data_IF_201995900441
#
_entry.id   IF_201995900441
#
_cell.length_a   1.000
_cell.length_b   1.000
_cell.length_c   1.000
_cell.angle_alpha   90.00
_cell.angle_beta   90.00
_cell.angle_gamma   90.00
#
_symmetry.space_group_name_H-M   'P 1'
#
loop_
_entity.id
_entity.type
_entity.pdbx_description
1 polymer ?
#
# COMPACT_ATOMS: atom_id res chain seq x y z
N UNK A 1 23.25 -11.74 -8.15
CA UNK A 1 23.56 -9.87 -7.89
C UNK A 1 22.62 -9.38 -8.06
N UNK A 2 22.03 -8.88 -6.95
CA UNK A 2 21.50 -7.53 -7.18
C UNK A 2 21.64 -6.52 -8.08
N UNK A 3 20.37 -5.64 -8.67
CA UNK A 3 20.45 -4.79 -9.47
C UNK A 3 20.93 -3.66 -9.04
N UNK A 4 22.06 -2.97 -10.06
CA UNK A 4 22.67 -1.79 -9.56
C UNK A 4 22.05 -0.60 -9.27
N UNK A 5 22.49 -0.18 -8.29
CA UNK A 5 22.24 1.47 -7.86
C UNK A 5 22.97 2.84 -8.34
N UNK A 6 22.54 3.65 -8.62
CA UNK A 6 23.27 4.71 -8.57
C UNK A 6 24.46 5.14 -6.98
N UNK A 7 24.80 5.59 -7.48
CA UNK A 7 26.25 6.00 -6.11
C UNK A 7 25.63 6.81 -5.41
N UNK A 8 25.86 6.29 -4.08
CA UNK A 8 25.43 6.92 -2.84
C UNK A 8 23.53 6.32 -2.52
N UNK A 9 23.80 5.01 -3.00
CA UNK A 9 22.31 4.65 -2.76
C UNK A 9 23.03 2.79 -2.47
N UNK A 10 22.34 1.96 -1.11
CA UNK A 10 22.35 0.95 -1.29
C UNK A 10 20.82 0.38 -0.93
N UNK A 11 20.89 -0.82 -1.28
CA UNK A 11 19.91 -2.24 -1.12
C UNK A 11 19.78 -2.51 0.90
N UNK A 12 18.04 -1.86 1.31
CA UNK A 12 18.29 -2.96 2.43
C UNK A 12 17.08 -3.74 2.60
N UNK A 13 17.16 -4.75 3.26
CA UNK A 13 15.75 -5.82 3.66
C UNK A 13 15.24 -4.93 4.75
N UNK A 14 13.97 -4.70 5.02
CA UNK A 14 13.47 -3.93 6.02
C UNK A 14 13.08 -5.05 6.77
N UNK A 15 12.86 -5.39 8.16
CA UNK A 15 12.19 -6.05 9.06
C UNK A 15 11.69 -5.46 10.01
N UNK A 16 9.87 -5.48 9.07
CA UNK A 16 9.02 -4.73 10.46
C UNK A 16 8.74 -5.34 11.22
N UNK A 17 9.35 -6.19 12.42
CA UNK A 17 9.63 -6.81 13.73
C UNK A 17 10.53 -6.00 14.54
N UNK A 18 11.27 -5.42 13.54
CA UNK A 18 12.48 -4.74 14.40
C UNK A 18 11.83 -2.94 14.73
N UNK A 19 11.34 -2.51 15.57
CA UNK A 19 10.78 -0.83 16.09
C UNK A 19 11.49 -0.03 15.18
N UNK A 20 12.50 -0.10 15.02
CA UNK A 20 13.42 1.26 14.14
C UNK A 20 13.06 1.35 13.02
N UNK A 21 13.28 0.09 12.36
CA UNK A 21 12.88 0.00 10.73
C UNK A 21 11.35 0.03 10.45
N UNK A 22 10.76 -0.53 11.43
CA UNK A 22 9.24 -0.55 11.17
C UNK A 22 8.40 1.20 11.39
N UNK A 23 9.22 1.86 11.80
CA UNK A 23 9.33 3.26 12.30
C UNK A 23 9.91 4.39 11.28
N UNK A 24 10.76 3.70 10.07
CA UNK A 24 11.39 4.16 9.25
C UNK A 24 10.29 4.00 8.19
N UNK A 25 9.88 2.50 7.62
CA UNK A 25 8.41 2.36 7.10
C UNK A 25 7.73 3.55 7.21
N UNK A 26 7.26 3.24 8.25
CA UNK A 26 5.78 4.11 8.53
C UNK A 26 6.06 5.34 8.22
N UNK A 27 7.28 5.69 8.53
CA UNK A 27 7.28 7.52 8.30
C UNK A 27 7.63 7.76 6.77
N UNK A 28 8.09 7.15 6.18
CA UNK A 28 8.49 7.12 4.46
C UNK A 28 6.81 6.65 4.14
N UNK A 29 5.77 5.94 4.45
CA UNK A 29 4.76 6.06 3.52
C UNK A 29 3.83 6.64 4.75
N UNK A 30 3.33 7.35 5.42
CA UNK A 30 3.10 8.42 6.13
C UNK A 30 3.32 9.84 5.33
N UNK A 31 4.61 9.78 4.66
CA UNK A 31 4.83 11.28 4.25
C UNK A 31 5.00 11.09 3.21
N UNK A 32 5.22 10.08 2.41
CA UNK A 32 4.98 9.79 0.73
C UNK A 32 4.63 9.18 0.13
N UNK A 33 3.69 8.39 0.53
CA UNK A 33 2.78 7.20 -0.08
C UNK A 33 1.56 7.78 -0.68
N UNK A 34 0.45 7.27 -1.17
CA UNK A 34 -0.46 7.49 -2.23
C UNK A 34 -1.07 8.43 -1.58
N UNK A 35 -1.38 9.70 -2.15
CA UNK A 35 -2.03 11.31 -1.87
C UNK A 35 -3.72 10.61 -2.63
N UNK A 36 -4.37 11.42 -2.14
CA UNK A 36 -5.35 12.04 -3.23
C UNK A 36 -5.50 13.56 -4.03
N UNK A 37 -5.89 13.17 -4.80
CA UNK A 37 -6.08 13.88 -6.00
C UNK A 37 -5.68 15.45 -5.43
N UNK A 38 -6.39 15.96 -4.48
CA UNK A 38 -6.20 17.45 -3.73
C UNK A 38 -5.58 17.46 -2.44
N UNK A 39 -4.55 16.38 -2.35
CA UNK A 39 -3.51 16.19 -1.56
C UNK A 39 -4.42 17.09 -0.17
N UNK A 40 -5.55 16.28 0.29
CA UNK A 40 -6.29 16.24 1.46
C UNK A 40 -6.10 15.07 2.46
N UNK A 41 -5.55 13.86 1.92
CA UNK A 41 -5.90 12.58 2.60
C UNK A 41 -4.82 11.87 1.98
N UNK A 42 -4.16 11.09 3.15
CA UNK A 42 -2.60 10.36 3.45
C UNK A 42 -2.89 9.04 3.20
N UNK A 43 -2.84 7.74 3.17
CA UNK A 43 -2.82 6.88 4.02
C UNK A 43 -1.82 6.73 5.36
N UNK A 44 -2.55 6.83 6.35
CA UNK A 44 -1.88 6.92 7.75
C UNK A 44 -1.93 5.11 8.16
N UNK A 45 -0.93 3.93 7.57
CA UNK A 45 -1.02 2.58 8.19
C UNK A 45 -0.27 2.80 9.19
N UNK A 46 -1.03 2.03 10.37
CA UNK A 46 -0.56 1.79 11.82
C UNK A 46 1.00 0.56 11.71
N UNK A 47 1.37 0.67 12.98
CA UNK A 47 2.24 -0.38 12.94
C UNK A 47 1.59 -1.68 12.86
N UNK A 48 0.82 -1.95 13.69
CA UNK A 48 -0.02 -2.99 13.63
C UNK A 48 -0.68 -3.44 12.45
N UNK A 49 -0.76 -2.71 11.66
CA UNK A 49 -1.23 -2.92 10.29
C UNK A 49 -0.25 -3.63 9.36
N UNK A 50 0.93 -3.05 9.41
CA UNK A 50 2.10 -3.22 8.94
C UNK A 50 3.07 -4.60 8.83
N UNK A 51 2.74 -4.72 9.95
CA UNK A 51 3.45 -6.14 10.70
C UNK A 51 2.60 -7.04 10.51
N UNK A 52 1.19 -6.94 10.52
CA UNK A 52 0.15 -7.88 10.04
C UNK A 52 -0.11 -8.06 8.61
N UNK A 53 -0.10 -7.21 7.89
CA UNK A 53 0.75 -7.12 5.98
C UNK A 53 1.66 -7.93 5.56
N UNK A 54 2.92 -7.37 6.18
CA UNK A 54 4.01 -7.38 5.90
C UNK A 54 5.02 -8.97 6.50
N UNK A 55 3.87 -9.47 7.59
CA UNK A 55 4.26 -11.06 8.18
C UNK A 55 3.31 -11.96 7.86
N UNK A 56 2.45 -12.20 7.17
CA UNK A 56 1.66 -12.88 6.50
C UNK A 56 2.37 -14.19 6.67
N UNK A 57 1.99 -15.73 7.20
CA UNK A 57 2.69 -17.04 6.87
C UNK A 57 2.72 -17.41 5.59
N UNK A 58 4.07 -18.11 5.63
CA UNK A 58 4.73 -17.76 4.09
C UNK A 58 5.55 -16.80 3.51
N UNK A 59 5.18 -15.62 4.22
CA UNK A 59 6.19 -14.36 3.99
C UNK A 59 7.97 -14.42 3.30
N UNK A 60 8.28 -13.99 2.73
CA UNK A 60 9.73 -14.04 2.31
C UNK A 60 10.37 -12.24 2.84
N UNK A 61 11.61 -12.51 3.77
CA UNK A 61 12.12 -11.24 4.39
C UNK A 61 12.85 -10.57 3.20
N UNK A 62 13.33 -11.62 2.10
CA UNK A 62 13.76 -10.81 0.72
C UNK A 62 13.04 -10.27 -0.33
N UNK A 63 11.69 -10.36 0.13
CA UNK A 63 11.07 -9.51 -0.45
C UNK A 63 10.11 -8.35 0.15
N UNK A 64 10.62 -8.10 1.34
CA UNK A 64 10.00 -6.91 1.58
C UNK A 64 11.61 -5.67 1.85
N UNK A 65 11.92 -4.60 0.68
CA UNK A 65 13.23 -4.62 0.26
C UNK A 65 12.80 -2.95 0.14
N UNK A 66 14.06 -2.26 0.63
CA UNK A 66 14.10 -0.82 0.69
C UNK A 66 15.09 -0.18 -0.01
N UNK A 67 15.32 1.25 -0.41
CA UNK A 67 16.57 1.84 -0.54
C UNK A 67 17.19 2.89 0.14
N UNK A 68 18.53 3.05 0.57
CA UNK A 68 18.39 3.96 1.47
C UNK A 68 19.84 4.56 0.98
N UNK A 69 19.94 6.12 1.50
CA UNK A 69 21.16 6.94 0.98
C UNK A 69 22.50 6.38 2.05
N UNK A 70 23.48 5.81 1.19
CA UNK A 70 24.26 5.47 1.97
C UNK A 70 25.27 6.29 2.86
N UNK A 71 25.23 7.56 2.92
CA UNK A 71 25.79 8.88 3.53
C UNK A 71 25.12 9.04 4.73
N UNK A 72 23.34 8.71 4.70
CA UNK A 72 22.61 9.40 5.84
C UNK A 72 22.14 7.78 6.96
N UNK A 73 21.91 6.63 5.87
CA UNK A 73 21.29 5.29 6.16
C UNK A 73 20.06 5.65 6.20
N UNK A 74 19.40 6.85 5.63
CA UNK A 74 17.69 7.28 5.59
C UNK A 74 17.10 6.18 4.50
N UNK A 75 15.98 6.43 4.45
CA UNK A 75 15.13 4.86 3.78
C UNK A 75 14.57 5.85 2.82
N UNK A 76 14.27 5.97 1.93
CA UNK A 76 14.05 6.53 0.47
C UNK A 76 13.15 5.96 -0.60
N UNK A 77 13.06 4.86 -0.41
CA UNK A 77 12.61 3.79 -1.47
C UNK A 77 12.07 3.16 -0.33
N UNK A 78 10.80 1.96 -1.53
CA UNK A 78 10.08 0.88 -0.61
C UNK A 78 9.43 0.00 -1.05
N UNK A 79 9.22 -1.12 -1.36
CA UNK A 79 8.54 -2.14 -2.25
C UNK A 79 8.54 -3.36 -1.54
N UNK A 80 7.11 -4.36 -1.52
CA UNK A 80 6.77 -5.08 -0.92
C UNK A 80 6.55 -6.51 -1.59
N UNK A 81 6.69 -7.67 -1.26
CA UNK A 81 5.80 -8.38 -2.26
C UNK A 81 5.54 -9.96 -1.31
N UNK A 82 4.19 -10.37 -1.33
CA UNK A 82 4.10 -12.03 -0.71
C UNK A 82 3.46 -12.48 -1.42
N UNK A 83 4.26 -13.99 -1.32
CA UNK A 83 3.79 -15.46 -2.33
C UNK A 83 2.00 -15.40 -2.10
N UNK A 84 1.26 -15.67 -2.59
CA UNK A 84 0.03 -15.76 -2.79
C UNK A 84 -0.29 -16.96 -4.16
N UNK A 85 -1.73 -17.49 -4.17
CA UNK A 85 -2.51 -18.62 -5.11
C UNK A 85 -3.11 -17.78 -5.85
N UNK A 86 -3.12 -17.32 -6.67
CA UNK A 86 -4.42 -16.76 -7.20
C UNK A 86 -4.54 -17.77 -8.42
N UNK A 87 -5.96 -17.73 -8.53
CA UNK A 87 -6.66 -18.51 -9.76
C UNK A 87 -7.17 -17.66 -10.65
N UNK A 88 -6.65 -17.87 -11.68
CA UNK A 88 -6.84 -17.54 -13.30
C UNK A 88 -8.01 -18.18 -14.43
N UNK A 89 -9.32 -17.97 -14.19
CA UNK A 89 -9.99 -18.93 -14.85
C UNK A 89 -10.18 -20.49 -14.17
N UNK A 90 -9.78 -21.31 -14.62
CA UNK A 90 -9.59 -22.62 -14.02
C UNK A 90 -8.00 -23.17 -13.16
N UNK A 91 -7.23 -21.67 -13.63
CA UNK A 91 -5.88 -22.74 -13.24
C UNK A 91 -5.03 -21.83 -11.70
N UNK A 92 -5.13 -22.08 -10.93
CA UNK A 92 -3.97 -21.98 -9.69
C UNK A 92 -2.45 -21.46 -10.04
N UNK A 93 -2.53 -20.88 -10.27
CA UNK A 93 -0.95 -20.05 -10.31
C UNK A 93 -0.22 -19.10 -9.34
N UNK A 94 0.94 -19.85 -9.08
CA UNK A 94 1.37 -19.13 -7.84
C UNK A 94 2.27 -17.51 -8.14
N UNK A 95 1.72 -16.55 -7.42
CA UNK A 95 2.13 -15.53 -8.14
C UNK A 95 2.60 -14.76 -7.08
N UNK A 96 3.60 -13.75 -7.10
CA UNK A 96 3.64 -12.59 -5.67
C UNK A 96 3.51 -11.37 -6.09
N UNK A 97 2.41 -10.93 -4.91
CA UNK A 97 1.46 -9.74 -4.93
C UNK A 97 2.18 -8.78 -4.28
N UNK A 98 2.20 -7.66 -5.38
CA UNK A 98 3.28 -6.48 -5.20
C UNK A 98 2.51 -5.30 -4.29
N UNK A 99 2.69 -4.85 -3.40
CA UNK A 99 2.16 -3.98 -2.93
C UNK A 99 3.29 -3.13 -2.27
N UNK A 100 2.88 -1.38 -2.06
CA UNK A 100 3.84 -0.86 -0.82
C UNK A 100 5.07 -0.30 -1.46
N UNK A 101 4.72 0.23 -2.82
CA UNK A 101 5.59 0.69 -3.57
C UNK A 101 6.05 2.10 -3.54
N UNK A 102 6.55 2.42 -2.49
CA UNK A 102 6.53 3.96 -2.59
C UNK A 102 8.52 4.55 -2.97
N UNK A 103 8.43 5.77 -3.25
CA UNK A 103 9.55 7.01 -3.40
C UNK A 103 9.65 7.88 -2.69
N UNK A 104 10.16 8.32 -2.17
CA UNK A 104 10.39 9.45 -1.31
C UNK A 104 10.35 10.58 -2.62
N UNK A 105 9.29 11.78 -2.51
CA UNK A 105 9.16 12.62 -3.21
C UNK A 105 9.86 13.58 -3.95
N UNK A 106 10.92 13.48 -3.88
CA UNK A 106 12.50 14.64 -3.95
C UNK A 106 12.96 13.14 -4.90
N UNK A 107 12.83 11.94 -5.09
CA UNK A 107 13.51 11.21 -5.72
C UNK A 107 12.67 10.59 -6.80
N UNK A 108 11.13 11.06 -7.06
CA UNK A 108 10.50 10.52 -8.26
C UNK A 108 9.79 10.52 -9.63
N UNK A 109 11.24 12.11 -10.01
CA UNK A 109 11.50 11.94 -10.85
C UNK A 109 12.87 10.92 -11.43
N UNK A 110 13.62 10.42 -10.78
CA UNK A 110 14.63 10.08 -10.89
C UNK A 110 14.70 8.54 -11.05
N UNK A 111 13.49 8.16 -11.53
CA UNK A 111 13.36 6.70 -12.20
C UNK A 111 13.69 5.83 -11.29
N UNK A 112 13.65 6.17 -9.73
CA UNK A 112 14.01 5.04 -8.84
C UNK A 112 12.94 3.68 -8.63
N UNK A 113 11.45 3.87 -9.27
CA UNK A 113 10.60 2.96 -9.12
C UNK A 113 10.94 1.88 -9.28
N UNK A 114 11.23 1.98 -10.98
CA UNK A 114 11.61 1.09 -12.10
C UNK A 114 12.54 0.22 -11.78
N UNK A 115 13.84 0.94 -11.06
CA UNK A 115 14.83 -0.12 -10.39
C UNK A 115 14.62 -1.06 -9.10
N UNK A 116 13.38 -0.60 -8.61
CA UNK A 116 12.85 -1.21 -7.32
C UNK A 116 11.89 -2.17 -7.30
N UNK A 117 11.18 -2.27 -8.89
CA UNK A 117 10.30 -3.03 -9.51
C UNK A 117 11.29 -4.38 -10.32
N UNK A 118 12.14 -4.19 -10.47
CA UNK A 118 13.50 -4.97 -11.50
C UNK A 118 13.79 -5.58 -9.94
N UNK A 119 14.38 -5.20 -8.97
CA UNK A 119 15.03 -5.83 -8.15
C UNK A 119 13.85 -6.99 -7.73
N UNK A 120 12.66 -6.51 -6.85
CA UNK A 120 11.54 -7.48 -6.58
C UNK A 120 11.39 -8.27 -7.45
N UNK A 121 11.54 -7.77 -8.89
CA UNK A 121 11.02 -9.56 -9.91
C UNK A 121 12.35 -10.03 -10.46
N UNK A 122 13.59 -9.62 -9.58
CA UNK A 122 15.04 -10.48 -9.21
C UNK A 122 14.65 -11.00 -8.37
N UNK A 123 14.09 -11.05 -7.64
CA UNK A 123 13.54 -11.74 -6.02
C UNK A 123 12.87 -13.02 -6.02
N UNK A 124 11.93 -12.67 -6.98
CA UNK A 124 10.71 -13.22 -6.89
C UNK A 124 11.13 -14.64 -7.74
N UNK A 125 11.94 -13.94 -9.02
CA UNK A 125 12.67 -15.00 -10.20
C UNK A 125 13.32 -16.13 -9.43
N UNK A 126 14.23 -15.68 -8.23
CA UNK A 126 14.86 -16.75 -7.91
C UNK A 126 14.37 -17.48 -6.74
N UNK A 127 13.21 -17.20 -6.46
CA UNK A 127 12.13 -17.95 -5.99
C UNK A 127 10.99 -19.05 -6.85
N UNK A 128 11.69 -18.84 -8.11
CA UNK A 128 11.16 -19.96 -9.22
C UNK A 128 9.74 -19.54 -9.41
N UNK A 129 9.22 -17.82 -9.07
CA UNK A 129 7.62 -17.44 -9.58
C UNK A 129 8.46 -16.54 -10.11
N UNK A 130 6.97 -16.41 -11.34
CA UNK A 130 7.48 -15.78 -12.44
C UNK A 130 6.15 -14.88 -13.11
N UNK A 131 5.10 -14.93 -12.03
CA UNK A 131 3.79 -13.80 -12.78
C UNK A 131 3.63 -13.13 -11.22
N UNK A 132 3.38 -11.46 -11.38
CA UNK A 132 2.87 -11.03 -10.28
C UNK A 132 1.23 -10.22 -10.20
N UNK A 133 0.55 -10.21 -9.35
CA UNK A 133 -0.59 -9.35 -9.23
C UNK A 133 -0.04 -7.98 -8.28
N UNK A 134 -0.46 -7.15 -8.65
CA UNK A 134 -0.64 -5.82 -8.59
C UNK A 134 -1.71 -4.29 -8.68
N UNK A 135 -2.08 -4.15 -7.89
CA UNK A 135 -3.30 -2.95 -8.00
C UNK A 135 -2.47 -1.35 -7.65
N UNK A 136 -3.29 -0.71 -8.80
CA UNK A 136 -3.23 1.00 -8.69
C UNK A 136 -4.09 1.92 -8.60
N UNK A 137 -3.95 3.22 -8.20
CA UNK A 137 -5.06 3.90 -8.76
C UNK A 137 -4.80 4.61 -10.00
N UNK A 138 -3.56 4.53 -11.04
CA UNK A 138 -3.75 5.01 -12.36
C UNK A 138 -3.47 4.01 -13.07
N UNK A 139 -3.55 4.42 -14.55
CA UNK A 139 -3.95 3.47 -15.88
C UNK A 139 -2.51 2.71 -16.09
N UNK A 140 -2.16 1.78 -15.72
CA UNK A 140 -0.76 1.68 -16.21
C UNK A 140 -0.87 0.32 -17.31
N UNK A 141 -0.41 0.53 -18.96
CA UNK A 141 -0.78 -0.61 -19.76
C UNK A 141 -0.24 -1.88 -19.48
N UNK A 142 -1.05 -2.75 -19.72
CA UNK A 142 -2.53 -2.84 -20.16
C UNK A 142 -3.17 -3.65 -18.71
N UNK A 143 -4.41 -3.05 -18.03
CA UNK A 143 -4.83 -3.80 -16.48
C UNK A 143 -5.77 -4.83 -17.04
N UNK A 144 -5.88 -5.73 -16.21
CA UNK A 144 -6.61 -6.93 -16.75
C UNK A 144 -8.37 -6.24 -16.25
N UNK A 145 -8.54 -5.88 -15.30
CA UNK A 145 -9.78 -5.51 -15.01
C UNK A 145 -9.53 -3.89 -13.85
N UNK A 146 -10.53 -3.01 -13.80
CA UNK A 146 -10.56 -1.88 -13.47
C UNK A 146 -11.94 -1.95 -12.63
N UNK A 147 -12.09 -1.29 -11.38
CA UNK A 147 -12.79 -1.19 -10.65
C UNK A 147 -13.04 -0.12 -9.93
N UNK A 148 -14.07 0.19 -9.49
CA UNK A 148 -14.24 1.75 -8.48
C UNK A 148 -14.46 1.19 -7.42
N UNK A 149 -14.10 2.89 -6.63
CA UNK A 149 -14.08 2.48 -4.94
C UNK A 149 -15.29 3.13 -4.82
N UNK A 150 -15.97 2.43 -3.82
CA UNK A 150 -17.61 3.12 -2.89
C UNK A 150 -17.43 3.21 -1.94
N UNK A 151 -17.50 4.84 -1.71
CA UNK A 151 -17.80 4.98 -0.23
C UNK A 151 -19.31 5.07 0.74
N UNK A 152 -19.51 4.97 1.91
CA UNK A 152 -20.43 4.52 2.77
C UNK A 152 -20.80 5.57 3.65
N UNK A 153 -21.27 6.38 4.13
CA UNK A 153 -20.97 7.50 5.16
C UNK A 153 -21.37 7.08 6.41
N UNK A 154 -20.63 6.90 7.23
CA UNK A 154 -20.68 6.45 8.12
C UNK A 154 -21.02 7.59 9.67
N UNK A 155 -20.05 8.79 9.14
CA UNK A 155 -20.23 9.86 9.85
C UNK A 155 -20.07 10.98 9.15
N UNK A 156 -21.42 10.84 8.10
CA UNK A 156 -21.59 12.60 7.35
C UNK A 156 -20.96 13.45 7.74
N UNK A 157 -21.16 14.07 9.07
CA UNK A 157 -21.38 14.72 9.97
C UNK A 157 -18.98 15.45 9.27
N UNK A 158 -18.79 14.48 9.99
CA UNK A 158 -17.34 14.57 10.59
C UNK A 158 -16.81 14.81 8.76
N UNK A 159 -17.19 13.62 8.12
CA UNK A 159 -16.84 13.57 6.51
C UNK A 159 -17.01 14.91 5.86
N UNK A 160 -18.09 15.88 5.89
CA UNK A 160 -18.32 16.93 5.53
C UNK A 160 -17.25 17.96 6.26
N UNK A 161 -17.36 18.00 7.43
CA UNK A 161 -16.41 19.16 8.35
C UNK A 161 -14.76 18.75 7.64
N UNK A 162 -14.29 17.96 7.50
CA UNK A 162 -12.55 17.64 6.88
C UNK A 162 -12.49 17.42 5.19
N UNK A 163 -13.87 17.87 4.59
CA UNK A 163 -13.54 18.01 3.54
C UNK A 163 -13.53 16.96 2.30
N UNK A 164 -13.90 14.96 2.84
CA UNK A 164 -13.65 14.28 2.39
C UNK A 164 -15.37 14.13 1.34
N UNK A 165 -16.48 14.93 1.99
CA UNK A 165 -17.09 15.01 1.17
C UNK A 165 -18.27 16.55 1.13
N UNK A 166 -18.90 16.30 0.28
CA UNK A 166 -19.50 17.58 -0.22
C UNK A 166 -21.08 17.31 0.26
N UNK A 167 -21.58 18.90 0.85
CA UNK A 167 -23.20 18.77 1.10
C UNK A 167 -23.36 19.02 -0.24
N UNK A 168 -24.63 18.25 -1.01
CA UNK A 168 -25.17 18.68 -2.27
C UNK A 168 -26.46 19.59 -2.24
N UNK A 169 -26.53 20.40 -3.18
CA UNK A 169 -27.46 21.89 -3.54
C UNK A 169 -28.70 21.28 -3.29
N UNK A 170 -29.36 21.49 -1.26
CA UNK A 170 -29.96 21.24 -0.93
C UNK A 170 -29.75 20.31 -0.04
N UNK A 171 -29.26 19.74 -0.03
CA UNK A 171 -28.78 19.26 1.77
C UNK A 171 -28.38 19.85 2.59
N UNK A 172 -29.37 19.45 4.24
CA UNK A 172 -28.38 20.04 5.11
C UNK A 172 -27.47 19.59 5.95
N UNK A 173 -26.94 19.36 7.25
CA UNK A 173 -25.97 17.95 7.85
C UNK A 173 -26.94 17.41 8.37
N UNK A 174 -28.08 18.05 8.80
CA UNK A 174 -29.15 17.27 9.65
C UNK A 174 -29.93 16.25 8.88
N UNK A 175 -29.65 16.59 7.46
CA UNK A 175 -30.45 15.85 6.99
C UNK A 175 -29.50 14.57 6.24
N UNK A 176 -28.27 15.01 5.78
CA UNK A 176 -27.60 13.89 5.87
C UNK A 176 -27.19 12.83 6.60
N UNK A 177 -26.66 13.40 7.83
CA UNK A 177 -27.10 12.42 9.54
C UNK A 177 -28.02 11.18 9.45
N UNK A 178 -29.07 12.37 9.16
CA UNK A 178 -30.74 11.14 8.87
C UNK A 178 -30.58 10.26 7.75
N UNK A 179 -30.11 10.51 6.89
CA UNK A 179 -30.41 10.03 5.49
C UNK A 179 -29.06 8.47 6.02
N UNK A 180 -28.18 8.87 6.10
CA UNK A 180 -26.89 7.74 6.38
C UNK A 180 -26.93 7.19 7.72
N UNK A 181 -28.22 6.97 8.61
CA UNK A 181 -27.80 6.28 9.69
C UNK A 181 -27.95 5.04 9.59
N UNK A 182 -27.43 4.25 10.19
CA UNK A 182 -27.29 2.78 10.45
C UNK A 182 -28.11 2.54 11.73
N UNK A 183 -28.57 1.02 11.81
CA UNK A 183 -29.10 0.36 12.62
C UNK A 183 -27.98 0.36 13.83
N UNK A 184 -28.89 0.25 15.20
CA UNK A 184 -27.76 -0.07 16.25
C UNK A 184 -27.81 -1.69 16.74
N UNK A 185 -28.29 -2.28 15.99
CA UNK A 185 -28.67 -3.77 16.56
C UNK A 185 -27.68 -4.14 17.00
N UNK A 186 -27.27 -4.46 18.18
CA UNK A 186 -25.84 -5.61 18.71
C UNK A 186 -26.62 -6.94 18.55
N UNK A 187 -27.15 -7.41 17.40
CA UNK A 187 -27.03 -9.16 17.07
C UNK A 187 -26.05 -9.57 18.26
N UNK A 188 -25.72 -10.00 18.80
CA UNK A 188 -24.70 -11.11 19.83
C UNK A 188 -24.01 -11.90 18.27
N UNK A 189 -22.81 -11.96 18.53
CA UNK A 189 -22.11 -12.83 17.75
C UNK A 189 -22.95 -14.03 18.31
N UNK A 190 -23.54 -14.66 18.02
CA UNK A 190 -23.37 -16.16 17.97
C UNK A 190 -22.29 -17.06 17.37
N UNK A 191 -21.47 -17.11 18.20
CA UNK A 191 -20.59 -17.73 17.58
C UNK A 191 -20.73 -19.77 17.68
N UNK A 192 -20.59 -20.12 16.01
CA UNK A 192 -20.79 -21.78 16.33
C UNK A 192 -19.51 -21.68 16.11
#
# INVERSE_FOLDING_TARGET
EPYKLPDGFVWCECDVRDPEELKEVYDLLSQHYVEDDDNLFRFNYSADFLDWALTAPGCHRDWVIGVRVSSTNKLVGFITATPSQIRVFSDSVPMAEVNFLCVHKKLRSKRLAPVLIKEITRRVNLRSIWQAVYTAGVVLPTPVAQCRYWHRSLNPKKLIEVGFSGLSERMTISRSIKLYRVSRSRTPFQGT
#
